data_IF_812631785151
#
_entry.id   IF_812631785151
#
_cell.length_a   1.000
_cell.length_b   1.000
_cell.length_c   1.000
_cell.angle_alpha   90.00
_cell.angle_beta   90.00
_cell.angle_gamma   90.00
#
_symmetry.space_group_name_H-M   'P 1'
#
loop_
_entity.id
_entity.type
_entity.pdbx_description
1 polymer ?
#
# COMPACT_ATOMS: atom_id res chain seq x y z
N UNK A 1 1.78 17.68 51.57
CA UNK A 1 2.04 16.09 51.97
C UNK A 1 2.60 15.98 52.77
N UNK A 2 2.16 14.71 54.08
CA UNK A 2 3.01 14.82 55.37
C UNK A 2 3.41 13.05 55.51
N UNK A 3 4.36 13.17 55.83
CA UNK A 3 5.23 10.99 55.84
C UNK A 3 5.63 11.15 57.73
N UNK A 4 5.65 9.89 57.43
CA UNK A 4 5.77 9.18 58.88
C UNK A 4 7.72 8.98 58.64
N UNK A 5 8.22 8.97 60.23
CA UNK A 5 9.60 8.33 60.29
C UNK A 5 9.73 7.15 59.66
N UNK A 6 8.55 5.99 59.66
CA UNK A 6 8.92 4.76 58.59
C UNK A 6 8.64 4.71 57.17
N UNK A 7 8.25 6.05 56.83
CA UNK A 7 8.20 5.83 55.16
C UNK A 7 8.89 6.63 54.50
N UNK A 8 10.11 6.71 55.15
CA UNK A 8 11.02 7.47 55.32
C UNK A 8 12.72 6.64 55.06
N UNK A 9 12.22 5.27 55.72
CA UNK A 9 13.25 4.63 55.44
C UNK A 9 13.60 4.25 54.25
N UNK A 10 14.63 4.01 54.00
CA UNK A 10 15.45 4.04 51.94
C UNK A 10 15.12 4.95 51.10
N UNK A 11 14.46 6.37 51.94
CA UNK A 11 14.85 7.33 51.03
C UNK A 11 16.07 8.27 50.58
N UNK A 12 16.90 8.49 49.47
CA UNK A 12 17.81 8.85 49.45
C UNK A 12 17.81 10.54 49.78
N UNK A 13 19.14 10.71 50.87
CA UNK A 13 19.11 11.30 51.50
C UNK A 13 18.46 11.47 53.15
N UNK A 14 18.03 10.40 53.29
CA UNK A 14 18.09 10.12 55.01
C UNK A 14 18.33 9.08 55.55
N UNK A 15 19.03 8.90 56.59
CA UNK A 15 19.98 8.10 57.39
C UNK A 15 19.03 6.30 57.34
N UNK A 16 20.13 5.21 57.41
CA UNK A 16 19.81 4.26 56.96
C UNK A 16 18.48 3.77 58.27
N UNK A 17 18.77 4.34 59.33
CA UNK A 17 17.83 4.11 60.80
C UNK A 17 16.84 4.52 60.89
N UNK A 18 15.78 3.64 61.69
CA UNK A 18 15.18 4.84 62.12
C UNK A 18 14.57 5.56 63.31
N UNK A 19 15.93 5.11 64.28
CA UNK A 19 16.28 6.35 64.80
C UNK A 19 17.21 7.56 64.44
N UNK A 20 17.94 7.08 63.22
CA UNK A 20 18.20 8.38 62.83
C UNK A 20 17.80 9.44 62.02
N UNK A 21 16.85 9.00 61.23
CA UNK A 21 15.77 9.16 60.59
C UNK A 21 14.81 10.31 61.57
N UNK A 22 14.40 9.77 62.72
CA UNK A 22 13.66 10.63 63.55
C UNK A 22 14.92 11.95 64.18
N UNK A 23 15.95 11.80 64.35
CA UNK A 23 17.13 12.92 64.93
C UNK A 23 17.35 13.83 63.90
N UNK A 24 17.22 12.63 62.79
CA UNK A 24 17.42 14.00 61.54
C UNK A 24 16.23 14.83 61.25
N UNK A 25 15.49 14.52 61.25
CA UNK A 25 13.86 15.11 61.16
C UNK A 25 13.83 15.95 62.29
N UNK A 26 14.08 16.05 63.89
CA UNK A 26 14.24 16.61 64.64
C UNK A 26 15.01 17.82 64.26
N UNK A 27 16.26 17.45 63.51
CA UNK A 27 16.63 19.12 63.39
C UNK A 27 16.47 19.52 62.35
N UNK A 28 15.76 18.92 61.26
CA UNK A 28 14.93 20.01 60.27
C UNK A 28 13.78 20.74 60.63
N UNK A 29 12.98 20.26 61.93
CA UNK A 29 12.16 20.88 62.31
C UNK A 29 12.53 21.96 63.59
N UNK A 30 13.65 21.79 63.71
CA UNK A 30 14.31 22.74 64.91
C UNK A 30 13.72 24.54 64.43
N UNK A 31 13.06 25.11 65.26
CA UNK A 31 12.73 26.22 64.96
C UNK A 31 11.48 26.82 63.77
N UNK A 32 10.74 25.39 63.17
CA UNK A 32 9.67 25.95 62.98
C UNK A 32 8.38 24.80 62.78
N UNK A 33 7.46 25.17 63.67
CA UNK A 33 5.92 24.82 64.36
C UNK A 33 5.13 24.08 63.16
N UNK A 34 5.09 24.79 62.25
CA UNK A 34 4.33 24.26 61.12
C UNK A 34 4.67 22.90 60.68
N UNK A 35 6.02 22.70 60.42
CA UNK A 35 6.49 21.43 59.54
C UNK A 35 6.10 20.12 60.56
N UNK A 36 5.35 19.82 61.58
CA UNK A 36 4.86 18.69 62.43
C UNK A 36 3.81 18.69 62.73
N UNK A 37 2.93 17.64 63.21
CA UNK A 37 2.10 17.70 63.54
C UNK A 37 1.71 16.24 64.16
N UNK A 38 0.73 16.08 65.19
CA UNK A 38 0.51 14.35 65.50
C UNK A 38 -0.52 14.03 64.89
N UNK A 39 -0.44 12.61 64.15
CA UNK A 39 -1.46 12.23 63.61
C UNK A 39 -2.53 11.72 64.08
N UNK A 40 -4.07 12.04 63.56
CA UNK A 40 -5.07 12.12 64.32
C UNK A 40 -5.36 10.39 64.42
N UNK A 41 -5.33 9.66 65.92
CA UNK A 41 -6.11 8.80 65.57
C UNK A 41 -4.26 7.68 66.27
N UNK A 42 -3.20 7.81 66.40
CA UNK A 42 -2.15 7.89 66.43
C UNK A 42 -1.06 8.14 67.56
N UNK A 43 -0.43 7.55 67.93
CA UNK A 43 0.71 8.12 68.36
C UNK A 43 2.06 8.45 67.69
N UNK A 44 1.57 8.49 66.50
CA UNK A 44 2.74 8.89 65.33
C UNK A 44 2.78 10.23 64.96
N UNK A 45 4.23 10.99 64.81
CA UNK A 45 4.40 12.18 64.49
C UNK A 45 4.34 12.07 62.99
N UNK A 46 3.54 13.23 62.39
CA UNK A 46 3.40 13.42 60.61
C UNK A 46 4.72 14.77 60.49
N UNK A 47 5.92 14.31 59.39
CA UNK A 47 6.28 15.72 59.26
C UNK A 47 6.08 16.00 57.39
N UNK A 48 5.75 17.32 56.97
CA UNK A 48 6.10 18.04 55.95
C UNK A 48 6.87 17.87 55.61
N UNK A 49 6.52 17.00 53.87
CA UNK A 49 7.69 17.09 53.24
C UNK A 49 8.60 17.85 52.71
N UNK A 50 8.30 19.38 52.70
CA UNK A 50 8.53 20.83 52.72
C UNK A 50 9.90 20.78 53.50
N UNK A 51 9.82 20.39 54.68
CA UNK A 51 10.93 20.21 55.58
C UNK A 51 12.47 19.24 55.06
N UNK A 52 12.07 18.52 54.32
CA UNK A 52 13.00 17.47 53.58
C UNK A 52 14.39 18.08 53.35
N UNK A 53 15.29 17.20 52.94
CA UNK A 53 16.66 17.62 51.89
C UNK A 53 15.57 17.26 50.55
N UNK A 54 15.71 18.43 49.53
CA UNK A 54 15.24 18.03 47.93
C UNK A 54 15.27 17.15 47.44
N UNK A 55 16.39 16.56 47.53
CA UNK A 55 16.93 14.56 47.12
C UNK A 55 15.44 13.87 47.10
N UNK A 56 15.49 14.09 48.77
CA UNK A 56 14.52 13.35 49.59
C UNK A 56 12.72 13.94 49.25
N UNK A 57 12.89 14.95 48.84
CA UNK A 57 11.38 15.43 48.10
C UNK A 57 11.15 15.10 47.28
N UNK A 58 11.48 15.06 46.23
CA UNK A 58 11.75 14.49 45.04
C UNK A 58 11.47 13.22 44.87
N UNK A 59 12.10 11.97 45.74
CA UNK A 59 11.68 10.42 45.65
C UNK A 59 10.58 10.46 46.51
N UNK A 60 10.23 10.76 47.37
CA UNK A 60 8.48 11.00 47.66
C UNK A 60 7.71 11.41 47.13
N UNK A 61 7.99 12.40 46.44
CA UNK A 61 6.66 13.15 45.20
C UNK A 61 6.46 11.85 44.08
N UNK A 62 7.88 11.62 43.38
CA UNK A 62 7.82 10.30 42.39
C UNK A 62 7.18 8.80 43.00
N UNK A 63 7.54 8.44 43.95
CA UNK A 63 6.79 7.33 44.67
C UNK A 63 5.20 7.84 45.10
N UNK A 64 4.94 8.57 45.42
CA UNK A 64 3.62 8.92 45.29
C UNK A 64 2.81 9.10 44.19
N UNK A 65 3.48 9.19 43.33
CA UNK A 65 2.92 9.63 41.81
C UNK A 65 2.81 8.61 41.37
N UNK A 66 3.67 7.54 41.70
CA UNK A 66 3.12 6.03 41.13
C UNK A 66 2.30 5.15 41.89
N UNK A 67 2.19 5.64 43.24
CA UNK A 67 0.95 4.67 44.14
C UNK A 67 -0.19 5.57 43.19
N UNK A 68 -0.54 6.88 43.27
CA UNK A 68 -1.60 7.59 42.21
C UNK A 68 -2.00 6.56 41.36
N UNK A 69 -1.25 5.77 40.30
CA UNK A 69 -0.90 5.50 38.85
C UNK A 69 -1.63 4.11 39.15
N UNK A 70 -1.50 3.68 40.59
CA UNK A 70 -1.89 2.10 40.73
C UNK A 70 -3.20 2.55 41.14
N UNK A 71 -3.66 3.35 42.06
CA UNK A 71 -5.40 3.45 42.60
C UNK A 71 -6.07 3.46 41.00
N UNK A 72 -7.44 2.91 40.87
CA UNK A 72 -8.61 2.90 39.72
C UNK A 72 -9.41 4.19 39.49
N UNK A 73 -8.81 4.87 38.57
CA UNK A 73 -9.71 5.65 38.37
C UNK A 73 -10.78 5.96 38.90
N UNK A 74 -11.38 7.29 39.91
CA UNK A 74 -12.20 7.83 39.85
C UNK A 74 -12.98 8.33 39.17
N UNK A 75 -14.00 9.18 38.19
CA UNK A 75 -13.97 10.14 36.97
C UNK A 75 -14.15 11.39 37.63
N UNK A 76 -13.06 11.95 37.95
CA UNK A 76 -12.74 13.24 38.03
C UNK A 76 -13.14 14.16 36.87
N UNK A 77 -14.14 15.15 36.98
CA UNK A 77 -14.03 16.05 35.87
C UNK A 77 -13.14 17.22 35.46
N UNK A 78 -12.56 17.51 33.92
CA UNK A 78 -11.47 17.92 33.73
C UNK A 78 -11.51 19.69 34.07
N UNK A 79 -10.16 20.38 34.62
CA UNK A 79 -10.23 21.60 34.92
C UNK A 79 -10.79 22.41 33.32
N UNK A 80 -11.72 23.53 33.60
CA UNK A 80 -11.74 24.82 32.75
C UNK A 80 -10.37 25.38 32.59
N UNK A 81 -9.38 25.77 31.62
CA UNK A 81 -8.57 26.58 31.29
C UNK A 81 -8.89 27.81 30.25
N UNK A 82 -9.13 29.02 30.56
CA UNK A 82 -8.92 29.96 30.09
C UNK A 82 -8.32 29.85 28.74
N UNK A 83 -8.66 30.79 27.65
CA UNK A 83 -7.46 30.48 26.70
C UNK A 83 -7.42 31.36 26.08
N UNK A 84 -6.20 32.29 25.69
CA UNK A 84 -5.89 33.26 25.16
C UNK A 84 -5.92 33.00 23.24
N UNK A 85 -6.44 33.92 22.63
CA UNK A 85 -7.10 34.43 21.34
C UNK A 85 -5.80 34.22 20.55
N UNK A 86 -5.93 33.71 19.10
CA UNK A 86 -4.75 34.42 17.88
C UNK A 86 -6.19 33.67 16.76
N UNK A 87 -5.56 34.19 15.64
CA UNK A 87 -6.03 34.20 13.92
C UNK A 87 -6.45 33.12 13.67
N UNK A 88 -7.54 33.43 12.54
CA UNK A 88 -8.06 32.26 11.56
C UNK A 88 -8.08 32.46 10.27
N UNK A 89 -7.28 30.89 9.83
CA UNK A 89 -6.94 31.47 8.51
C UNK A 89 -7.06 29.53 8.26
N UNK A 90 -7.56 28.39 8.78
CA UNK A 90 -7.42 27.19 8.31
C UNK A 90 -8.53 26.79 8.89
N UNK A 91 -9.94 26.14 8.35
CA UNK A 91 -10.61 25.91 8.99
C UNK A 91 -10.38 24.35 9.50
N UNK A 92 -9.92 24.69 10.77
CA UNK A 92 -9.99 23.36 11.78
C UNK A 92 -10.81 21.84 11.14
N UNK A 93 -10.33 21.00 11.20
CA UNK A 93 -11.69 19.41 11.62
C UNK A 93 -12.50 19.48 12.87
N UNK A 94 -12.03 20.17 13.30
CA UNK A 94 -12.98 20.56 14.74
C UNK A 94 -13.58 21.68 15.10
N UNK A 95 -13.79 22.69 14.43
CA UNK A 95 -14.94 23.77 13.98
C UNK A 95 -15.68 23.09 12.58
N UNK A 96 -14.92 22.06 11.96
CA UNK A 96 -15.88 21.88 10.52
C UNK A 96 -17.11 20.79 11.86
N UNK A 97 -16.77 20.26 12.46
CA UNK A 97 -17.19 18.99 13.84
C UNK A 97 -18.72 20.26 13.91
N UNK A 98 -18.17 21.24 15.17
CA UNK A 98 -19.00 22.11 15.64
C UNK A 98 -19.93 22.59 14.84
N UNK A 99 -19.92 22.79 13.37
CA UNK A 99 -20.89 23.34 12.67
C UNK A 99 -21.80 22.70 12.00
N UNK A 100 -21.79 21.21 12.20
CA UNK A 100 -22.58 20.03 11.98
C UNK A 100 -22.49 18.92 12.80
N UNK A 101 -23.64 18.90 13.39
CA UNK A 101 -23.65 17.86 14.28
C UNK A 101 -24.04 16.42 13.77
N UNK A 102 -24.49 16.32 12.68
CA UNK A 102 -24.76 15.05 11.78
C UNK A 102 -23.31 14.71 11.47
N UNK A 103 -22.65 15.60 10.97
CA UNK A 103 -21.77 14.90 10.39
C UNK A 103 -20.49 14.59 11.72
N UNK A 104 -20.84 14.82 12.97
CA UNK A 104 -19.89 14.31 13.61
C UNK A 104 -20.37 13.04 14.29
N UNK A 105 -21.73 12.71 14.07
CA UNK A 105 -22.39 11.19 14.06
C UNK A 105 -22.00 10.50 13.21
N UNK A 106 -21.78 10.69 12.03
CA UNK A 106 -21.87 9.65 11.01
C UNK A 106 -20.07 9.45 10.78
N UNK A 107 -19.05 10.54 11.15
CA UNK A 107 -17.94 9.99 11.31
C UNK A 107 -17.39 9.20 12.63
N UNK A 108 -18.25 9.20 14.14
CA UNK A 108 -18.33 8.35 14.63
C UNK A 108 -18.67 7.00 14.64
N UNK A 109 -19.91 7.35 13.85
CA UNK A 109 -20.09 5.76 13.52
C UNK A 109 -18.89 5.29 12.13
N UNK A 110 -18.41 5.54 11.25
CA UNK A 110 -17.44 5.45 10.43
C UNK A 110 -16.30 5.21 11.17
N UNK A 111 -15.90 5.17 12.47
CA UNK A 111 -14.69 4.63 13.13
C UNK A 111 -15.03 2.94 14.07
N UNK A 112 -13.57 2.34 12.99
CA UNK A 112 -13.65 1.22 13.21
C UNK A 112 -13.33 1.02 15.09
N UNK A 113 -13.79 -0.58 15.36
CA UNK A 113 -13.76 -0.91 16.70
C UNK A 113 -12.08 -0.86 17.06
N UNK A 114 -11.05 -1.32 16.43
CA UNK A 114 -9.55 -0.93 16.69
C UNK A 114 -9.61 0.47 17.00
N UNK A 115 -9.83 1.56 16.29
CA UNK A 115 -9.93 3.26 16.16
C UNK A 115 -10.48 3.09 17.68
N UNK A 116 -11.52 3.03 17.86
CA UNK A 116 -12.08 3.50 18.82
C UNK A 116 -11.33 2.96 20.66
N UNK A 117 -10.40 1.73 20.22
CA UNK A 117 -9.74 1.35 21.43
C UNK A 117 -8.55 2.47 21.69
N UNK A 118 -7.91 2.60 20.23
CA UNK A 118 -7.12 3.37 20.82
C UNK A 118 -7.01 4.69 21.02
N UNK A 119 -8.30 5.31 20.61
CA UNK A 119 -8.33 6.35 21.15
C UNK A 119 -9.14 6.73 22.47
N UNK A 120 -9.22 5.37 23.01
CA UNK A 120 -9.80 5.10 24.49
C UNK A 120 -8.73 5.18 25.29
N UNK A 121 -7.38 4.38 24.76
CA UNK A 121 -5.86 3.96 25.15
C UNK A 121 -5.41 5.40 25.49
N UNK A 122 -5.65 5.97 24.44
CA UNK A 122 -4.71 7.40 24.59
C UNK A 122 -5.96 8.86 24.90
N UNK A 123 -6.97 8.56 25.28
CA UNK A 123 -8.04 9.75 26.41
C UNK A 123 -6.85 9.09 27.82
N UNK A 124 -7.04 7.54 27.97
CA UNK A 124 -6.48 7.25 29.34
C UNK A 124 -5.34 7.82 29.61
N UNK A 125 -4.20 7.84 28.50
CA UNK A 125 -3.14 7.91 29.39
C UNK A 125 -2.71 9.70 29.30
N UNK A 126 -3.81 10.43 28.86
CA UNK A 126 -3.60 11.87 28.72
C UNK A 126 -3.90 12.29 30.20
N UNK A 127 -5.22 11.35 30.68
CA UNK A 127 -5.95 11.72 32.04
C UNK A 127 -4.71 11.03 33.04
N UNK A 128 -4.13 10.16 33.11
CA UNK A 128 -2.58 9.93 33.85
C UNK A 128 -2.12 10.73 33.73
N UNK A 129 -1.22 10.90 32.71
CA UNK A 129 -0.80 12.77 32.16
C UNK A 129 -1.36 13.55 33.64
N UNK A 130 -2.50 14.31 33.48
CA UNK A 130 -3.08 15.25 33.86
C UNK A 130 -3.29 14.70 35.41
N UNK A 131 -3.41 14.20 36.15
CA UNK A 131 -3.32 13.57 37.49
C UNK A 131 -2.08 13.79 38.06
N UNK A 132 -1.18 13.41 37.36
CA UNK A 132 0.63 13.85 37.81
C UNK A 132 0.93 14.87 38.12
N UNK A 133 0.13 15.56 36.68
CA UNK A 133 0.53 17.23 37.00
C UNK A 133 0.33 18.02 37.53
N UNK A 134 -1.08 17.55 38.22
CA UNK A 134 -2.27 18.33 39.47
C UNK A 134 -1.16 18.23 40.90
N UNK A 135 -0.02 17.19 40.75
CA UNK A 135 0.27 17.19 42.09
C UNK A 135 1.48 18.32 42.11
N UNK A 136 1.53 18.94 43.41
CA UNK A 136 2.87 19.66 43.70
C UNK A 136 4.30 20.10 43.27
N UNK A 137 4.33 20.27 42.52
CA UNK A 137 6.06 20.33 42.10
C UNK A 137 5.74 19.56 40.76
N UNK A 138 5.65 18.91 39.71
CA UNK A 138 4.49 18.63 38.70
C UNK A 138 4.64 19.65 37.89
N UNK A 139 5.55 20.47 36.63
CA UNK A 139 4.32 20.84 35.53
C UNK A 139 4.23 19.53 34.54
N UNK A 140 2.91 19.96 33.98
CA UNK A 140 2.82 19.11 32.64
C UNK A 140 4.09 18.51 31.43
N UNK A 141 4.90 19.53 31.64
CA UNK A 141 6.40 18.41 31.09
C UNK A 141 7.33 17.57 32.09
N UNK A 142 7.12 18.29 33.38
CA UNK A 142 7.72 17.55 34.08
C UNK A 142 6.95 16.16 34.37
N UNK A 143 5.38 16.12 33.78
CA UNK A 143 4.50 15.01 34.20
C UNK A 143 4.66 13.70 32.99
N UNK A 144 4.97 14.65 31.56
CA UNK A 144 5.15 13.73 30.25
C UNK A 144 6.38 13.04 30.52
N UNK A 145 7.49 13.73 30.72
CA UNK A 145 9.13 12.98 31.15
C UNK A 145 9.00 12.20 32.17
N UNK A 146 8.26 12.29 33.51
CA UNK A 146 8.34 11.22 34.51
C UNK A 146 7.54 10.04 33.78
N UNK A 147 6.60 10.11 33.23
CA UNK A 147 6.06 8.40 32.57
C UNK A 147 6.75 8.06 31.55
N UNK A 148 7.14 8.79 30.42
CA UNK A 148 7.88 8.74 29.67
C UNK A 148 9.45 7.88 30.02
N UNK A 149 9.77 8.48 30.78
CA UNK A 149 10.97 8.11 31.86
C UNK A 149 10.80 6.47 32.53
N UNK A 150 9.61 6.87 32.96
CA UNK A 150 9.35 5.24 33.82
C UNK A 150 9.01 4.17 33.20
N UNK A 151 8.19 4.60 31.83
CA UNK A 151 7.92 3.16 30.68
C UNK A 151 9.12 3.45 30.61
N UNK A 152 10.50 3.56 30.12
CA UNK A 152 11.63 3.35 29.66
C UNK A 152 12.27 2.54 30.31
N UNK A 153 12.13 2.38 31.94
CA UNK A 153 12.43 1.33 32.84
C UNK A 153 11.77 0.93 33.48
N UNK A 154 10.92 0.55 32.78
CA UNK A 154 9.74 -0.65 33.58
C UNK A 154 9.07 -0.64 35.15
N UNK A 155 8.76 0.79 35.12
CA UNK A 155 8.46 1.22 36.58
C UNK A 155 7.43 1.40 36.52
N UNK A 156 6.83 1.30 35.38
CA UNK A 156 4.92 1.72 35.68
C UNK A 156 3.96 0.30 35.65
N UNK A 157 3.02 0.70 35.95
CA UNK A 157 1.12 -0.43 36.59
C UNK A 157 2.11 -1.33 35.09
N UNK A 158 1.21 -2.40 35.56
CA UNK A 158 0.85 -3.19 33.91
C UNK A 158 0.04 -2.89 32.95
N UNK A 159 -1.02 -2.41 33.89
CA UNK A 159 -2.14 -1.63 33.56
C UNK A 159 -1.87 -0.25 32.18
N UNK A 160 -0.90 0.34 32.57
CA UNK A 160 -0.73 1.74 31.85
C UNK A 160 0.25 1.45 30.81
N UNK A 161 1.03 0.48 30.96
CA UNK A 161 2.03 -0.52 29.98
C UNK A 161 1.17 -0.80 28.58
N UNK A 162 -0.01 -1.88 28.80
CA UNK A 162 -1.20 -2.26 27.83
C UNK A 162 -1.65 -1.03 27.23
N UNK A 163 -2.09 0.27 28.34
CA UNK A 163 -2.62 1.11 27.58
C UNK A 163 -1.78 1.63 26.62
N UNK A 164 -0.64 2.05 26.92
CA UNK A 164 0.66 2.82 25.94
C UNK A 164 0.50 1.50 24.93
N UNK A 165 0.78 0.31 24.93
CA UNK A 165 1.10 -0.76 23.76
C UNK A 165 -0.17 -0.50 22.88
N UNK A 166 -1.30 -0.17 23.17
CA UNK A 166 -2.79 -0.08 22.65
C UNK A 166 -2.87 0.88 22.05
N UNK A 167 -2.23 2.30 22.42
CA UNK A 167 -1.99 3.75 22.04
C UNK A 167 -1.53 3.81 20.95
N UNK A 168 -0.28 3.29 20.99
CA UNK A 168 0.72 3.23 20.35
C UNK A 168 0.51 3.00 18.80
N UNK A 169 -0.48 2.24 18.45
CA UNK A 169 -1.14 1.90 17.31
C UNK A 169 -0.33 1.45 15.43
N UNK A 170 0.81 0.97 16.32
CA UNK A 170 1.74 0.60 15.52
C UNK A 170 2.40 -0.48 15.09
N UNK A 171 2.66 -1.54 14.29
CA UNK A 171 2.84 -2.63 14.20
C UNK A 171 4.65 -2.65 14.57
N UNK A 172 4.86 -3.27 15.16
CA UNK A 172 6.68 -3.75 15.49
C UNK A 172 6.87 -3.84 17.07
N UNK A 173 8.01 -3.99 17.43
CA UNK A 173 8.92 -4.04 18.83
C UNK A 173 9.51 -3.16 19.15
N UNK A 174 9.73 -2.06 18.44
CA UNK A 174 10.59 -1.07 18.77
C UNK A 174 10.34 0.69 18.87
N UNK A 175 8.91 0.27 19.84
CA UNK A 175 8.10 1.88 19.91
C UNK A 175 7.95 2.26 21.18
N UNK A 176 9.14 2.99 21.77
CA UNK A 176 9.06 3.83 22.78
C UNK A 176 7.43 5.18 22.78
N UNK A 177 6.97 5.05 23.79
CA UNK A 177 6.22 6.42 23.74
C UNK A 177 7.53 7.52 23.77
N UNK A 178 7.26 8.42 22.83
CA UNK A 178 7.59 9.83 22.80
C UNK A 178 7.08 11.07 23.35
N UNK A 179 7.92 11.90 24.15
CA UNK A 179 7.19 13.19 24.53
C UNK A 179 6.60 14.10 23.85
N UNK A 180 6.93 13.91 22.50
CA UNK A 180 6.50 14.67 21.17
C UNK A 180 5.21 13.96 21.02
N UNK A 181 5.14 12.96 21.87
CA UNK A 181 3.79 12.00 20.94
C UNK A 181 2.48 12.54 21.91
N UNK A 182 3.28 12.52 23.17
CA UNK A 182 1.87 12.55 24.22
C UNK A 182 1.85 14.27 24.06
N UNK A 183 2.70 15.14 23.95
CA UNK A 183 2.51 16.68 23.71
C UNK A 183 1.12 17.05 23.00
N UNK A 184 1.28 15.90 21.81
CA UNK A 184 0.61 16.36 20.68
C UNK A 184 -1.02 15.50 21.18
N UNK A 185 -0.92 14.29 21.64
CA UNK A 185 -2.53 14.26 22.15
C UNK A 185 -2.59 15.22 23.39
N UNK A 186 -2.29 15.27 24.31
CA UNK A 186 -2.62 16.61 25.15
C UNK A 186 -3.40 17.65 24.34
N UNK A 187 -2.53 18.31 23.64
CA UNK A 187 -2.97 19.28 22.75
C UNK A 187 -4.36 19.17 22.24
N UNK A 188 -4.20 18.03 22.15
CA UNK A 188 -5.79 17.51 20.95
C UNK A 188 -6.78 17.09 22.02
N UNK A 189 -6.42 16.56 23.19
CA UNK A 189 -7.46 16.56 24.36
C UNK A 189 -7.88 17.78 24.90
N UNK A 190 -6.91 18.86 25.00
CA UNK A 190 -7.81 20.35 25.31
C UNK A 190 -8.36 21.19 23.82
N UNK A 191 -7.92 20.43 22.55
CA UNK A 191 -8.82 21.56 21.97
C UNK A 191 -10.26 21.04 21.83
N UNK A 192 -10.70 19.99 22.18
CA UNK A 192 -11.74 18.89 22.40
C UNK A 192 -12.55 19.57 23.14
N UNK A 193 -14.09 19.67 23.10
CA UNK A 193 -15.03 20.36 24.39
C UNK A 193 -15.83 19.28 24.88
N UNK A 194 -15.82 18.30 24.20
CA UNK A 194 -16.59 16.82 24.54
C UNK A 194 -16.38 15.40 24.43
N UNK A 195 -17.15 14.68 25.18
CA UNK A 195 -16.23 13.33 24.89
C UNK A 195 -16.26 12.50 23.43
N UNK A 196 -17.07 13.17 22.44
CA UNK A 196 -17.33 12.96 21.15
C UNK A 196 -16.22 13.50 20.55
N UNK A 197 -15.83 14.39 20.75
CA UNK A 197 -14.65 15.58 20.04
C UNK A 197 -13.14 14.72 20.26
N UNK A 198 -13.50 14.52 21.68
CA UNK A 198 -12.31 13.59 21.96
C UNK A 198 -11.62 12.47 21.39
N UNK A 199 -12.63 11.92 21.20
CA UNK A 199 -12.80 10.53 20.44
C UNK A 199 -12.40 10.76 19.15
N UNK A 200 -12.71 11.44 18.33
CA UNK A 200 -12.48 11.94 16.75
C UNK A 200 -10.57 12.37 16.76
N UNK A 201 -10.44 13.42 17.57
CA UNK A 201 -9.24 13.94 17.60
C UNK A 201 -8.08 12.48 17.89
N UNK A 202 -8.43 11.91 19.15
CA UNK A 202 -7.20 11.24 19.35
C UNK A 202 -7.84 9.82 18.51
N UNK A 203 -8.92 9.66 17.94
CA UNK A 203 -8.47 8.47 16.99
C UNK A 203 -7.82 8.25 16.05
N UNK A 204 -6.63 7.44 15.65
CA UNK A 204 -5.79 7.03 14.66
C UNK A 204 -6.45 7.28 13.42
N UNK A 205 -6.13 8.22 12.56
CA UNK A 205 -6.48 8.59 11.30
C UNK A 205 -5.60 7.16 10.22
N UNK A 206 -6.56 7.22 9.68
CA UNK A 206 -6.14 6.41 8.53
C UNK A 206 -5.82 7.39 7.24
N UNK A 207 -4.34 7.57 7.08
CA UNK A 207 -4.22 8.48 5.35
C UNK A 207 -5.21 7.86 4.84
N UNK A 208 -6.30 8.43 3.62
CA UNK A 208 -7.13 7.78 2.84
C UNK A 208 -5.86 7.45 1.65
N UNK A 209 -6.33 6.36 0.99
CA UNK A 209 -5.43 6.39 -0.10
C UNK A 209 -5.90 7.04 -1.52
N UNK A 210 -5.71 8.51 -1.87
CA UNK A 210 -5.82 9.09 -2.69
C UNK A 210 -5.73 7.96 -4.34
N UNK A 211 -6.87 7.68 -4.76
CA UNK A 211 -7.17 7.03 -5.65
C UNK A 211 -6.60 7.68 -7.15
N UNK A 212 -6.30 7.04 -7.84
CA UNK A 212 -5.47 7.45 -8.98
C UNK A 212 -6.41 8.63 -9.98
N UNK A 213 -7.96 8.21 -9.77
CA UNK A 213 -8.74 8.98 -10.75
C UNK A 213 -9.28 10.54 -9.90
N UNK A 214 -8.91 10.43 -8.80
CA UNK A 214 -8.40 11.19 -7.57
C UNK A 214 -7.56 12.59 -7.71
N UNK A 215 -6.79 12.44 -8.65
CA UNK A 215 -5.49 13.18 -8.88
C UNK A 215 -5.78 14.20 -10.04
N UNK A 216 -5.77 15.23 -9.79
CA UNK A 216 -6.18 16.51 -10.83
C UNK A 216 -5.21 16.70 -11.50
N UNK A 217 -4.15 16.67 -11.15
CA UNK A 217 -2.41 16.98 -12.52
C UNK A 217 -2.37 15.97 -13.18
N UNK A 218 -2.74 14.50 -13.07
CA UNK A 218 -2.63 13.10 -13.47
C UNK A 218 -2.91 13.77 -15.08
N UNK A 219 -4.17 13.21 -15.67
CA UNK A 219 -4.64 13.55 -16.87
C UNK A 219 -3.35 14.22 -17.60
N UNK A 220 -3.22 15.70 -16.92
CA UNK A 220 -1.68 16.71 -17.82
C UNK A 220 -0.64 15.88 -17.89
N UNK A 221 -0.01 15.15 -17.08
CA UNK A 221 0.85 14.71 -16.84
C UNK A 221 0.70 13.10 -17.75
N UNK A 222 -0.13 12.42 -18.27
CA UNK A 222 -0.13 11.68 -18.89
C UNK A 222 -0.39 11.58 -20.28
N UNK A 223 -1.04 13.42 -20.88
CA UNK A 223 -0.89 13.96 -21.88
C UNK A 223 0.63 13.58 -22.54
N UNK A 224 1.39 14.19 -21.75
CA UNK A 224 2.76 14.36 -21.93
C UNK A 224 3.64 12.96 -22.35
N UNK A 225 3.12 11.99 -20.96
CA UNK A 225 3.75 10.94 -21.10
C UNK A 225 3.27 10.12 -22.17
N UNK A 226 1.65 10.31 -22.69
CA UNK A 226 1.88 9.15 -23.91
C UNK A 226 2.07 9.09 -25.28
N UNK A 227 3.03 10.31 -25.53
CA UNK A 227 3.11 10.31 -27.01
C UNK A 227 4.09 9.32 -27.55
N UNK A 228 3.64 8.83 -28.45
CA UNK A 228 3.92 7.97 -29.41
C UNK A 228 5.86 7.95 -30.08
N UNK A 229 6.45 8.69 -29.15
CA UNK A 229 7.89 8.93 -29.25
C UNK A 229 8.65 7.86 -28.13
N UNK A 230 7.72 7.34 -27.33
CA UNK A 230 7.86 6.30 -26.05
C UNK A 230 9.11 7.58 -25.39
N UNK A 231 9.12 8.32 -25.09
CA UNK A 231 9.80 9.10 -24.08
C UNK A 231 10.11 8.71 -22.93
N UNK A 232 11.46 8.76 -21.86
CA UNK A 232 11.28 8.64 -20.21
C UNK A 232 10.40 9.34 -19.80
N UNK A 233 10.06 9.00 -18.68
CA UNK A 233 9.14 9.54 -17.37
C UNK A 233 9.85 11.02 -17.43
N UNK A 234 11.35 10.78 -16.99
CA UNK A 234 12.34 11.86 -16.84
C UNK A 234 11.93 13.10 -17.63
N UNK A 235 11.78 12.82 -18.82
CA UNK A 235 11.55 13.89 -19.68
C UNK A 235 10.34 14.47 -20.13
N UNK A 236 9.08 13.31 -20.26
CA UNK A 236 7.63 13.75 -19.65
C UNK A 236 7.72 14.55 -18.42
N UNK A 237 8.38 14.20 -17.75
CA UNK A 237 7.93 15.32 -16.14
C UNK A 237 7.98 17.04 -16.51
N UNK A 238 9.68 16.89 -17.42
CA UNK A 238 10.34 18.13 -17.62
C UNK A 238 9.49 18.81 -18.63
N UNK A 239 8.89 18.20 -19.63
CA UNK A 239 7.54 19.03 -20.12
C UNK A 239 6.66 19.06 -19.69
N UNK A 240 6.38 18.39 -18.80
CA UNK A 240 5.01 18.65 -17.70
C UNK A 240 5.31 19.98 -17.34
N UNK A 241 6.65 20.42 -16.12
CA UNK A 241 6.61 21.26 -15.34
C UNK A 241 6.67 22.69 -16.26
N UNK A 242 7.26 22.54 -17.64
CA UNK A 242 7.38 23.86 -18.70
C UNK A 242 5.82 23.96 -18.49
N UNK A 243 5.13 23.15 -19.56
CA UNK A 243 3.70 23.37 -19.59
C UNK A 243 3.00 23.78 -18.64
N UNK A 244 2.97 23.36 -16.74
CA UNK A 244 1.95 23.53 -15.80
C UNK A 244 2.83 24.99 -15.98
N UNK A 245 4.21 25.31 -15.52
CA UNK A 245 4.26 26.79 -15.52
C UNK A 245 3.89 27.73 -16.51
N UNK A 246 3.94 27.58 -17.39
CA UNK A 246 3.48 28.16 -18.82
C UNK A 246 2.37 28.33 -18.24
N UNK A 247 0.92 27.15 -18.43
CA UNK A 247 -0.57 27.40 -18.31
C UNK A 247 -0.95 28.03 -16.87
N UNK A 248 0.13 28.54 -15.83
CA UNK A 248 -0.49 28.74 -13.96
C UNK A 248 0.63 29.46 -13.96
N UNK A 249 1.21 30.64 -14.68
CA UNK A 249 1.87 31.58 -14.84
C UNK A 249 1.22 32.69 -13.49
N UNK A 250 0.26 33.39 -14.25
CA UNK A 250 -0.61 34.29 -13.35
C UNK A 250 -1.29 33.32 -12.20
N UNK A 251 -0.98 32.52 -11.83
CA UNK A 251 -1.76 31.55 -10.76
C UNK A 251 -0.90 31.14 -9.44
N UNK A 252 -0.17 31.91 -8.88
CA UNK A 252 1.29 31.72 -7.69
C UNK A 252 0.78 30.34 -7.02
N UNK A 253 -0.53 30.48 -6.27
CA UNK A 253 -1.02 29.42 -5.90
C UNK A 253 -1.44 27.67 -6.69
N UNK A 254 -1.24 27.71 -7.85
CA UNK A 254 -1.03 26.50 -8.63
C UNK A 254 0.32 26.29 -8.86
N UNK A 255 1.20 26.82 -8.94
CA UNK A 255 2.71 26.68 -9.38
C UNK A 255 3.52 25.95 -7.61
N UNK A 256 2.75 26.45 -6.40
CA UNK A 256 3.14 25.74 -5.12
C UNK A 256 2.57 24.68 -4.69
N UNK A 257 1.52 24.26 -5.72
CA UNK A 257 1.22 22.42 -6.13
C UNK A 257 1.58 22.02 -7.03
N UNK A 258 2.42 22.37 -7.71
CA UNK A 258 2.83 21.32 -8.55
C UNK A 258 3.48 20.16 -7.98
N UNK A 259 3.62 19.29 -8.67
CA UNK A 259 3.61 17.53 -8.24
C UNK A 259 4.83 17.52 -8.64
N UNK A 260 5.86 16.54 -7.34
CA UNK A 260 7.21 16.58 -7.28
C UNK A 260 7.36 15.31 -7.97
N UNK A 261 8.62 14.82 -8.59
CA UNK A 261 8.89 13.71 -9.33
C UNK A 261 8.14 12.69 -9.14
N UNK A 262 8.79 12.71 -7.79
CA UNK A 262 8.47 11.16 -6.89
C UNK A 262 6.90 10.94 -6.34
N UNK A 263 6.31 12.39 -6.58
CA UNK A 263 5.03 12.11 -6.39
C UNK A 263 3.96 11.89 -8.09
N UNK A 264 5.02 12.13 -8.76
CA UNK A 264 4.46 11.64 -10.23
C UNK A 264 4.57 9.98 -10.09
N UNK A 265 5.74 9.71 -9.68
CA UNK A 265 6.28 8.02 -9.91
C UNK A 265 5.45 6.97 -8.95
N UNK A 266 4.76 7.65 -7.45
CA UNK A 266 3.69 7.17 -7.00
C UNK A 266 2.28 6.99 -7.22
N UNK A 267 1.81 8.18 -8.12
CA UNK A 267 0.90 8.13 -9.02
C UNK A 267 0.69 7.06 -10.37
N UNK A 268 1.71 7.06 -11.06
CA UNK A 268 1.98 6.63 -11.98
C UNK A 268 2.19 4.41 -11.57
N UNK A 269 2.73 4.29 -10.51
CA UNK A 269 2.70 2.99 -9.86
C UNK A 269 0.91 2.52 -9.56
N UNK A 270 -0.03 3.68 -9.43
CA UNK A 270 -1.49 2.83 -9.21
C UNK A 270 -2.27 2.79 -10.40
N UNK A 271 -1.60 2.88 -11.54
CA UNK A 271 -2.15 2.68 -13.14
C UNK A 271 -1.78 1.26 -13.34
N UNK A 272 -2.89 0.80 -14.17
CA UNK A 272 -2.70 -0.63 -14.63
C UNK A 272 -1.53 -0.50 -16.20
N UNK A 273 -0.66 -1.48 -16.58
CA UNK A 273 -0.13 -1.48 -17.36
C UNK A 273 -0.66 -0.55 -18.85
N UNK A 274 -2.06 -1.18 -18.98
CA UNK A 274 -2.93 -0.73 -20.65
C UNK A 274 -2.73 0.57 -20.32
N UNK A 275 -3.02 0.99 -19.12
CA UNK A 275 -3.62 2.74 -19.00
C UNK A 275 -1.98 3.52 -19.20
N UNK A 276 -1.09 2.73 -18.74
CA UNK A 276 0.48 3.43 -18.96
C UNK A 276 0.44 3.52 -20.47
N UNK A 277 0.30 2.83 -21.13
CA UNK A 277 0.89 2.42 -22.58
C UNK A 277 0.14 2.71 -23.77
N UNK A 278 -1.06 3.63 -22.96
CA UNK A 278 -2.45 3.59 -24.19
C UNK A 278 -1.24 4.83 -25.16
N UNK A 279 -1.52 5.28 -26.58
CA UNK A 279 -0.87 6.35 -27.29
C UNK A 279 0.48 6.07 -27.77
N UNK A 280 1.30 5.68 -26.12
CA UNK A 280 2.43 5.30 -27.14
C UNK A 280 2.90 3.95 -27.38
N UNK A 281 1.96 2.79 -27.40
CA UNK A 281 2.46 1.62 -28.20
C UNK A 281 1.18 1.40 -28.77
N UNK A 282 1.16 1.33 -29.92
CA UNK A 282 0.10 1.35 -30.79
C UNK A 282 -0.44 -0.10 -31.54
N UNK A 283 -1.39 -0.56 -32.38
CA UNK A 283 -1.34 -1.58 -33.39
C UNK A 283 -1.16 -3.02 -32.44
N UNK A 284 -0.83 -3.98 -33.11
CA UNK A 284 -0.48 -5.19 -32.44
C UNK A 284 0.27 -5.19 -31.42
N UNK A 285 1.04 -4.36 -30.65
CA UNK A 285 2.09 -4.26 -29.39
C UNK A 285 1.42 -3.90 -28.39
N UNK A 286 0.35 -3.05 -28.46
CA UNK A 286 -0.89 -2.67 -27.56
C UNK A 286 -1.64 -3.60 -27.32
N UNK A 287 -2.51 -3.90 -28.58
CA UNK A 287 -3.60 -5.08 -28.07
C UNK A 287 -3.23 -6.18 -27.52
N UNK A 288 -1.65 -6.43 -27.18
CA UNK A 288 -0.93 -7.78 -26.57
C UNK A 288 -1.07 -7.47 -25.32
N UNK A 289 -1.26 -6.05 -24.77
CA UNK A 289 -1.56 -5.10 -22.94
C UNK A 289 -2.90 -5.01 -22.80
N UNK A 290 -3.55 -5.12 -23.78
CA UNK A 290 -5.35 -5.50 -23.94
C UNK A 290 -5.91 -6.96 -23.39
N UNK A 291 -6.50 -6.56 -22.78
CA UNK A 291 -7.34 -8.40 -21.88
C UNK A 291 -8.26 -8.32 -23.16
N UNK A 292 -8.16 -10.50 -23.20
CA UNK A 292 -8.35 -10.63 -24.52
C UNK A 292 -9.19 -11.93 -24.36
N UNK A 293 -10.34 -12.20 -24.88
CA UNK A 293 -10.90 -13.42 -24.66
C UNK A 293 -10.20 -14.46 -25.35
N UNK A 294 -10.42 -16.01 -24.41
CA UNK A 294 -9.37 -17.14 -25.33
C UNK A 294 -10.69 -17.67 -25.61
N UNK A 295 -10.60 -18.97 -26.89
CA UNK A 295 -11.63 -19.34 -27.09
C UNK A 295 -11.45 -21.05 -26.37
N UNK A 296 -12.37 -21.15 -25.83
CA UNK A 296 -12.43 -22.58 -25.21
C UNK A 296 -12.14 -23.59 -26.84
N UNK A 297 -11.37 -24.94 -26.53
CA UNK A 297 -11.49 -25.69 -27.45
C UNK A 297 -11.50 -26.85 -27.12
N UNK A 298 -11.92 -27.24 -25.66
CA UNK A 298 -12.11 -28.48 -25.50
C UNK A 298 -13.35 -29.07 -25.59
N UNK A 299 -14.23 -27.70 -26.11
CA UNK A 299 -15.64 -28.04 -26.93
C UNK A 299 -15.53 -28.05 -28.21
N UNK A 300 -14.80 -27.85 -29.08
CA UNK A 300 -14.73 -28.60 -30.74
C UNK A 300 -14.54 -30.13 -30.87
N UNK A 301 -15.37 -30.55 -31.55
CA UNK A 301 -15.22 -31.88 -32.27
C UNK A 301 -14.04 -31.78 -32.77
N UNK A 302 -13.36 -33.11 -32.99
CA UNK A 302 -11.95 -33.94 -33.86
C UNK A 302 -13.06 -33.67 -34.61
N UNK A 303 -11.41 -33.15 -35.72
CA UNK A 303 -11.84 -32.96 -37.09
C UNK A 303 -12.74 -31.65 -37.76
N UNK A 304 -13.02 -30.82 -36.13
CA UNK A 304 -14.14 -29.67 -36.89
C UNK A 304 -13.27 -28.84 -37.18
N UNK A 305 -12.45 -28.23 -36.74
CA UNK A 305 -11.47 -26.84 -37.23
C UNK A 305 -10.14 -27.68 -37.02
N UNK A 306 -9.57 -26.93 -38.70
CA UNK A 306 -8.36 -27.50 -38.80
C UNK A 306 -7.57 -25.68 -38.55
N UNK A 307 -6.18 -25.79 -37.97
CA UNK A 307 -5.69 -24.43 -37.88
C UNK A 307 -4.29 -24.90 -38.72
N UNK A 308 -4.05 -24.18 -39.78
CA UNK A 308 -3.09 -23.92 -40.66
C UNK A 308 -1.64 -22.79 -40.27
N UNK A 309 -0.54 -23.00 -40.59
CA UNK A 309 0.24 -21.96 -40.34
C UNK A 309 1.97 -22.82 -41.15
N UNK A 310 2.28 -21.32 -41.86
CA UNK A 310 3.45 -21.86 -42.62
C UNK A 310 4.77 -21.44 -41.54
N UNK A 311 5.83 -21.85 -41.55
CA UNK A 311 7.10 -21.19 -40.64
C UNK A 311 8.37 -22.13 -41.03
N UNK A 312 9.80 -20.91 -41.21
CA UNK A 312 10.68 -21.27 -41.55
C UNK A 312 11.46 -22.35 -40.68
N UNK A 313 11.86 -23.66 -40.84
CA UNK A 313 12.61 -24.77 -40.41
C UNK A 313 13.67 -24.36 -39.47
N UNK A 314 13.91 -24.32 -38.32
CA UNK A 314 15.38 -24.19 -37.38
C UNK A 314 16.14 -25.02 -37.91
N UNK A 315 16.96 -24.97 -38.80
CA UNK A 315 17.42 -26.04 -39.65
C UNK A 315 18.40 -25.53 -40.74
N UNK A 316 19.79 -25.63 -40.97
CA UNK A 316 19.81 -25.23 -42.83
C UNK A 316 20.12 -26.66 -43.27
N UNK A 317 19.53 -26.50 -44.76
CA UNK A 317 19.49 -28.00 -45.19
C UNK A 317 20.48 -27.48 -46.87
N UNK A 318 21.03 -28.40 -47.62
CA UNK A 318 21.44 -28.30 -49.05
C UNK A 318 20.07 -28.06 -50.20
N UNK A 319 20.55 -27.09 -50.67
CA UNK A 319 19.39 -26.60 -51.65
C UNK A 319 19.24 -27.79 -52.75
N UNK A 320 18.51 -28.47 -53.13
CA UNK A 320 18.26 -29.62 -54.18
C UNK A 320 18.65 -29.14 -55.75
N UNK A 321 18.13 -27.81 -55.79
CA UNK A 321 18.45 -26.93 -57.39
C UNK A 321 20.32 -26.79 -57.36
N UNK A 322 20.78 -25.65 -56.43
CA UNK A 322 21.70 -24.95 -56.82
C UNK A 322 23.37 -25.42 -55.51
N UNK A 323 22.25 -26.30 -54.24
CA UNK A 323 23.60 -26.96 -53.41
C UNK A 323 23.85 -26.08 -52.39
N UNK A 324 23.04 -24.96 -51.98
CA UNK A 324 23.64 -23.86 -50.98
C UNK A 324 22.68 -24.05 -50.16
N UNK A 325 23.68 -23.47 -48.64
CA UNK A 325 22.57 -23.76 -47.65
C UNK A 325 21.26 -23.23 -47.60
N UNK A 326 20.68 -23.73 -47.12
CA UNK A 326 19.33 -22.83 -47.19
C UNK A 326 18.21 -23.24 -45.98
N UNK A 327 17.51 -23.01 -45.46
CA UNK A 327 16.12 -23.11 -44.28
C UNK A 327 14.95 -23.53 -45.45
N UNK A 328 14.44 -24.72 -45.65
CA UNK A 328 12.96 -24.88 -45.55
C UNK A 328 11.97 -24.31 -45.29
N UNK A 329 11.18 -23.87 -45.87
CA UNK A 329 9.84 -23.37 -45.24
C UNK A 329 8.96 -25.12 -45.04
N UNK A 330 8.10 -24.94 -43.82
CA UNK A 330 6.95 -26.01 -43.41
C UNK A 330 6.03 -25.56 -43.28
N UNK A 331 4.70 -25.82 -43.94
CA UNK A 331 3.22 -25.47 -43.23
C UNK A 331 2.56 -26.97 -42.78
N UNK A 332 2.76 -26.66 -41.88
CA UNK A 332 1.80 -27.63 -40.59
C UNK A 332 0.02 -27.18 -40.51
N UNK A 333 -0.75 -28.19 -40.13
CA UNK A 333 -2.10 -28.28 -40.16
C UNK A 333 -2.67 -29.46 -38.75
N UNK A 334 -2.90 -28.15 -37.91
CA UNK A 334 -3.71 -29.63 -36.82
C UNK A 334 -4.81 -29.09 -36.66
N UNK A 335 -5.49 -30.30 -35.37
CA UNK A 335 -6.79 -30.27 -35.40
C UNK A 335 -7.17 -29.21 -34.11
N UNK A 336 -7.50 -28.45 -33.91
CA UNK A 336 -7.91 -27.30 -32.92
C UNK A 336 -8.27 -27.73 -31.73
N UNK A 337 -9.10 -29.15 -31.86
CA UNK A 337 -9.53 -29.43 -30.43
C UNK A 337 -8.48 -30.15 -30.09
N UNK A 338 -7.70 -31.02 -30.64
CA UNK A 338 -6.73 -32.22 -30.13
C UNK A 338 -5.59 -31.90 -29.98
N UNK A 339 -4.93 -30.42 -31.08
CA UNK A 339 -3.18 -30.62 -31.31
C UNK A 339 -2.60 -31.32 -31.66
N UNK A 340 -3.25 -32.49 -32.53
CA UNK A 340 -3.25 -33.16 -33.33
C UNK A 340 -2.32 -32.81 -34.74
N UNK A 341 -1.47 -32.73 -35.16
CA UNK A 341 -1.06 -33.12 -36.32
C UNK A 341 -1.46 -33.49 -37.78
N UNK A 342 -2.02 -32.77 -38.21
CA UNK A 342 -3.21 -33.52 -39.11
C UNK A 342 -2.70 -34.00 -40.73
N UNK A 343 -1.54 -32.91 -41.20
CA UNK A 343 -1.03 -32.42 -42.45
C UNK A 343 -0.22 -31.68 -41.77
N UNK A 344 1.39 -32.05 -43.20
CA UNK A 344 2.13 -31.46 -43.21
C UNK A 344 2.49 -31.00 -44.52
N UNK A 345 3.56 -29.97 -44.95
CA UNK A 345 4.15 -30.22 -46.15
C UNK A 345 5.59 -29.19 -45.91
N UNK A 346 6.62 -29.36 -47.07
CA UNK A 346 7.77 -29.01 -47.07
C UNK A 346 8.04 -28.49 -48.38
N UNK A 347 8.84 -27.25 -48.48
CA UNK A 347 8.83 -26.23 -49.96
C UNK A 347 10.42 -25.33 -49.57
N UNK A 348 10.64 -25.48 -50.73
CA UNK A 348 11.80 -24.47 -51.00
C UNK A 348 11.96 -23.08 -50.30
N UNK A 349 10.41 -22.47 -50.14
CA UNK A 349 9.65 -21.02 -49.93
C UNK A 349 8.36 -21.06 -49.58
N UNK A 350 8.00 -20.03 -48.84
CA UNK A 350 6.51 -19.96 -48.60
C UNK A 350 5.79 -19.75 -49.91
N UNK A 351 4.68 -20.58 -50.03
CA UNK A 351 3.91 -20.16 -51.26
C UNK A 351 2.81 -21.53 -50.69
N UNK A 352 1.75 -21.26 -52.01
CA UNK A 352 0.28 -21.95 -51.95
C UNK A 352 0.38 -22.87 -52.14
N UNK A 353 1.21 -23.77 -52.99
CA UNK A 353 1.29 -25.54 -53.14
C UNK A 353 1.88 -26.07 -51.88
N UNK A 354 2.51 -25.12 -51.24
CA UNK A 354 2.73 -25.70 -49.29
C UNK A 354 1.29 -25.82 -49.02
N UNK A 355 1.15 -24.68 -48.76
CA UNK A 355 -0.44 -24.77 -47.86
C UNK A 355 -1.40 -25.85 -48.50
N UNK A 356 -1.37 -25.96 -49.98
CA UNK A 356 -2.49 -26.75 -50.32
C UNK A 356 -1.86 -28.58 -49.98
N UNK A 357 -0.64 -28.65 -50.45
CA UNK A 357 0.03 -30.09 -49.82
C UNK A 357 -0.36 -30.28 -48.47
N UNK A 358 0.00 -29.39 -47.76
CA UNK A 358 -0.33 -29.95 -46.24
C UNK A 358 -1.90 -29.90 -45.80
N UNK A 359 -2.68 -29.36 -46.65
CA UNK A 359 -4.31 -29.58 -46.61
C UNK A 359 -4.52 -31.04 -47.03
N UNK A 360 -4.04 -31.36 -48.20
CA UNK A 360 -4.09 -32.66 -49.12
C UNK A 360 -3.71 -33.96 -48.27
N UNK A 361 -2.44 -33.41 -47.77
CA UNK A 361 -1.80 -34.53 -46.90
C UNK A 361 -2.88 -34.56 -45.64
N UNK A 362 -3.42 -33.90 -45.26
CA UNK A 362 -4.24 -34.31 -43.78
C UNK A 362 -5.36 -34.71 -44.37
N UNK A 363 -6.29 -34.31 -45.52
CA UNK A 363 -7.68 -35.11 -45.98
C UNK A 363 -7.53 -35.97 -46.49
N UNK A 364 -6.36 -36.81 -47.27
CA UNK A 364 -5.94 -37.71 -47.40
C UNK A 364 -5.96 -38.68 -46.37
N UNK A 365 -5.49 -38.34 -45.34
CA UNK A 365 -5.36 -39.46 -44.07
C UNK A 365 -6.29 -39.18 -42.84
N UNK A 366 -6.89 -38.25 -43.17
CA UNK A 366 -7.72 -38.08 -41.45
C UNK A 366 -9.05 -37.90 -41.92
N UNK A 367 -9.34 -37.57 -43.51
CA UNK A 367 -10.59 -36.59 -43.63
C UNK A 367 -10.84 -35.64 -43.93
N UNK A 368 -11.63 -34.95 -44.77
CA UNK A 368 -12.13 -33.64 -44.37
C UNK A 368 -12.49 -32.50 -43.04
N UNK A 369 -12.16 -31.58 -42.90
CA UNK A 369 -12.41 -30.56 -42.05
C UNK A 369 -13.70 -29.77 -42.00
N UNK A 370 -14.43 -29.70 -41.21
CA UNK A 370 -15.34 -28.55 -41.24
C UNK A 370 -15.32 -27.38 -41.86
N UNK A 371 -13.72 -26.59 -41.13
CA UNK A 371 -13.41 -25.29 -41.28
C UNK A 371 -11.59 -25.46 -41.28
N UNK A 372 -11.11 -24.39 -42.14
CA UNK A 372 -9.99 -24.51 -41.91
C UNK A 372 -9.24 -22.83 -41.81
N UNK A 373 -8.60 -22.95 -40.74
CA UNK A 373 -8.48 -21.36 -40.14
C UNK A 373 -6.69 -20.89 -40.18
N UNK A 374 -6.67 -20.14 -40.97
CA UNK A 374 -5.26 -19.64 -41.19
C UNK A 374 -4.68 -18.45 -40.80
N UNK A 375 -4.01 -17.68 -41.35
CA UNK A 375 -3.76 -16.33 -41.16
C UNK A 375 -3.73 -15.55 -42.52
N UNK A 376 -4.17 -14.23 -42.49
CA UNK A 376 -4.17 -13.61 -43.85
C UNK A 376 -2.64 -13.69 -44.59
N UNK A 377 -2.32 -14.61 -44.81
CA UNK A 377 -0.78 -14.23 -45.68
C UNK A 377 -1.32 -14.65 -47.20
N UNK A 378 -0.40 -14.04 -47.95
CA UNK A 378 -0.45 -14.77 -49.33
C UNK A 378 -0.71 -15.92 -49.27
N UNK A 379 0.52 -16.53 -49.22
CA UNK A 379 0.09 -17.96 -49.80
C UNK A 379 -0.74 -18.69 -49.10
N UNK A 380 -2.09 -18.43 -47.71
CA UNK A 380 -2.46 -19.29 -47.53
C UNK A 380 -4.17 -18.84 -48.16
N UNK A 381 -3.95 -17.46 -48.58
CA UNK A 381 -5.57 -16.38 -49.14
C UNK A 381 -5.49 -16.41 -50.81
N UNK A 382 -4.61 -17.20 -51.73
CA UNK A 382 -5.06 -17.16 -52.87
C UNK A 382 -5.80 -17.75 -53.36
N UNK A 383 -6.20 -16.98 -54.57
CA UNK A 383 -7.49 -17.77 -55.64
C UNK A 383 -7.68 -19.25 -55.62
N UNK A 384 -5.77 -20.28 -55.79
CA UNK A 384 -6.58 -20.80 -55.97
C UNK A 384 -6.95 -22.41 -54.95
N UNK A 385 -6.50 -21.41 -53.35
CA UNK A 385 -7.77 -21.90 -52.42
C UNK A 385 -9.06 -21.69 -52.36
N UNK A 386 -9.19 -20.14 -52.58
CA UNK A 386 -10.50 -19.49 -51.87
C UNK A 386 -11.19 -19.55 -53.03
N UNK A 387 -11.21 -18.73 -53.64
CA UNK A 387 -11.89 -18.51 -54.98
C UNK A 387 -12.92 -18.98 -54.89
N UNK A 388 -15.02 -18.34 -54.97
CA UNK A 388 -16.02 -18.77 -54.65
C UNK A 388 -15.96 -19.84 -55.35
N UNK A 389 -16.11 -20.18 -56.54
CA UNK A 389 -16.50 -21.14 -56.94
C UNK A 389 -15.30 -22.12 -57.66
N UNK A 390 -13.91 -21.79 -58.32
CA UNK A 390 -13.02 -22.59 -58.44
C UNK A 390 -11.78 -22.93 -57.36
N UNK A 391 -12.04 -22.35 -56.26
CA UNK A 391 -11.01 -22.39 -55.18
C UNK A 391 -10.97 -24.06 -54.35
N UNK A 392 -10.30 -24.71 -54.11
CA UNK A 392 -9.97 -26.02 -53.57
C UNK A 392 -10.98 -26.24 -52.68
N UNK A 393 -10.46 -24.94 -51.51
CA UNK A 393 -11.51 -25.40 -50.11
C UNK A 393 -12.99 -25.01 -50.50
N UNK A 394 -13.67 -23.79 -51.31
CA UNK A 394 -15.09 -23.89 -51.59
C UNK A 394 -15.60 -24.95 -52.54
N UNK A 395 -14.92 -25.87 -53.19
CA UNK A 395 -15.67 -26.70 -53.54
C UNK A 395 -15.03 -28.01 -53.15
N UNK A 396 -14.77 -28.16 -51.71
CA UNK A 396 -14.65 -29.20 -51.07
C UNK A 396 -15.50 -29.03 -50.09
N UNK A 397 -16.11 -27.75 -50.17
CA UNK A 397 -17.07 -27.20 -48.93
C UNK A 397 -16.77 -27.55 -47.51
N UNK A 398 -15.27 -26.71 -47.38
CA UNK A 398 -14.47 -26.33 -46.40
C UNK A 398 -14.48 -24.89 -46.11
N UNK A 399 -15.28 -24.22 -45.26
CA UNK A 399 -15.15 -22.86 -45.05
C UNK A 399 -14.02 -22.22 -44.38
N UNK A 400 -13.81 -21.29 -45.08
CA UNK A 400 -12.36 -20.65 -44.80
C UNK A 400 -12.37 -19.35 -44.10
N UNK A 401 -12.02 -19.13 -42.50
CA UNK A 401 -12.19 -18.05 -42.08
C UNK A 401 -10.48 -17.69 -42.22
N UNK A 402 -10.11 -15.98 -41.88
CA UNK A 402 -9.00 -15.40 -41.62
C UNK A 402 -8.49 -14.95 -40.49
N UNK A 403 -7.18 -15.34 -39.66
CA UNK A 403 -7.10 -14.21 -38.56
C UNK A 403 -7.44 -12.94 -38.89
N UNK A 404 -7.80 -12.08 -38.30
CA UNK A 404 -8.16 -10.55 -38.25
C UNK A 404 -6.69 -9.99 -38.54
N UNK A 405 -6.52 -9.05 -39.31
CA UNK A 405 -5.54 -8.33 -39.78
C UNK A 405 -4.99 -7.59 -38.21
N UNK A 406 -3.41 -7.65 -37.73
CA UNK A 406 -2.87 -6.96 -36.93
C UNK A 406 -3.65 -7.60 -35.18
N UNK A 407 -4.28 -8.36 -35.38
CA UNK A 407 -4.59 -8.97 -34.45
C UNK A 407 -3.51 -10.66 -33.60
N UNK A 408 -2.61 -10.59 -33.34
CA UNK A 408 -1.66 -11.61 -32.54
C UNK A 408 -2.35 -12.25 -31.48
N UNK A 409 -3.56 -11.86 -31.11
CA UNK A 409 -4.24 -12.81 -29.75
C UNK A 409 -4.49 -13.94 -30.53
N UNK A 410 -5.18 -13.78 -31.92
CA UNK A 410 -6.01 -14.64 -32.70
C UNK A 410 -5.69 -15.92 -32.61
N UNK A 411 -4.53 -16.59 -32.53
CA UNK A 411 -3.75 -17.73 -33.50
C UNK A 411 -2.82 -18.86 -32.18
N UNK A 412 -2.60 -18.06 -31.42
CA UNK A 412 -1.93 -18.49 -30.58
C UNK A 412 -1.51 -20.20 -30.24
N UNK A 413 -2.67 -21.04 -30.62
CA UNK A 413 -2.09 -22.23 -30.64
C UNK A 413 -0.79 -23.04 -31.82
N UNK A 414 -1.40 -23.07 -33.05
CA UNK A 414 -0.05 -23.16 -33.85
C UNK A 414 1.27 -22.77 -34.00
N UNK A 415 1.08 -21.41 -33.34
CA UNK A 415 2.37 -20.68 -32.83
C UNK A 415 3.31 -21.46 -31.63
N UNK A 416 3.08 -22.00 -30.75
CA UNK A 416 3.34 -22.57 -29.77
C UNK A 416 4.26 -23.91 -30.29
N UNK A 417 3.55 -24.72 -31.55
CA UNK A 417 3.85 -25.83 -32.36
C UNK A 417 5.42 -25.29 -33.05
N UNK A 418 4.70 -24.16 -33.64
CA UNK A 418 5.86 -23.33 -34.69
C UNK A 418 7.17 -22.95 -33.78
N UNK A 419 6.98 -22.43 -32.81
CA UNK A 419 8.39 -22.38 -32.05
C UNK A 419 9.26 -23.86 -31.43
N UNK A 420 8.38 -24.95 -31.36
CA UNK A 420 8.90 -25.92 -30.70
C UNK A 420 9.25 -27.31 -31.05
N UNK A 421 8.19 -27.29 -32.48
CA UNK A 421 8.26 -29.07 -33.34
C UNK A 421 9.71 -29.07 -34.02
N UNK A 422 10.07 -27.47 -35.22
CA UNK A 422 10.98 -27.32 -36.00
C UNK A 422 12.03 -27.46 -35.55
N UNK A 423 12.29 -27.56 -34.20
CA UNK A 423 13.81 -27.28 -33.26
C UNK A 423 14.00 -28.47 -32.93
N UNK A 424 12.55 -29.02 -32.84
CA UNK A 424 12.91 -30.85 -32.09
C UNK A 424 13.28 -31.70 -33.25
N UNK A 425 12.95 -31.64 -34.52
CA UNK A 425 13.11 -32.00 -35.66
C UNK A 425 14.64 -31.47 -36.24
N UNK A 426 14.95 -30.46 -36.65
CA UNK A 426 16.49 -30.00 -36.05
C UNK A 426 17.27 -31.09 -35.67
N UNK A 427 16.93 -30.57 -34.47
CA UNK A 427 17.76 -31.57 -33.53
C UNK A 427 18.16 -32.88 -33.35
N UNK A 428 17.39 -33.78 -34.33
CA UNK A 428 17.45 -35.44 -34.84
C UNK A 428 18.79 -35.63 -35.97
N UNK A 429 19.15 -34.39 -36.62
CA UNK A 429 19.32 -34.16 -37.61
C UNK A 429 21.39 -33.89 -37.40
N UNK A 430 22.31 -34.52 -38.04
CA UNK A 430 23.83 -34.07 -37.47
C UNK A 430 23.30 -32.43 -38.42
N UNK A 431 24.62 -31.80 -37.43
CA UNK A 431 24.49 -29.86 -37.97
C UNK A 431 25.51 -29.98 -38.63
#
# INVERSE_FOLDING_TARGET
MYVIAKELIGAPGMPATTKGIRQALQRYVQGKSCCSRRRSGSKATEYSIDCLPEVTQQALRERYALQLMTQKADESPAPVVTKARRSPAVVDAVEAYRGSPQLMVERLNALTENQRQVADARIAIVSEVMKVAQQPGFSCAKAIRFIVDNLARSQLDERIVAMVETANAKKGNSRALSEITLKRWIAAFNKAQNAAERLLLLAPGKRQEIKAEDINWLPEFLAQYRQSNGRPMTEAYEDFVAEWQHRHADEPYMLDIMPSYDTIRRAMKKLPEVVKQKGRVTGSEYRQLEGFTRRDWSKMPVNYVWIGDGHGMKLKCRHPVHGRPFAPEVTFVIDGGTRFVVGWSLDLAENVFAVAGAIQHGIRNHGKPFLYYSDNGSGETADILDKEVVGILPRLGINHPTGIAGNPQGRGIIERLNRTLPMRIARKYRT
#
